data_IF_823178943929
#
_entry.id   IF_823178943929
#
_cell.length_a   1.000
_cell.length_b   1.000
_cell.length_c   1.000
_cell.angle_alpha   90.00
_cell.angle_beta   90.00
_cell.angle_gamma   90.00
#
_symmetry.space_group_name_H-M   'P 1'
#
loop_
_entity.id
_entity.type
_entity.pdbx_description
1 polymer ?
#
# COMPACT_ATOMS: atom_id res chain seq x y z
N UNK A 1 -9.54 3.09 -16.38
CA UNK A 1 -8.29 2.70 -15.86
C UNK A 1 -7.13 2.06 -16.44
N UNK A 2 -5.71 2.30 -16.26
CA UNK A 2 -4.61 1.72 -16.44
C UNK A 2 -4.15 1.04 -15.21
N UNK A 3 -3.70 -0.17 -15.06
CA UNK A 3 -3.03 -0.89 -14.08
C UNK A 3 -1.40 -1.32 -14.94
N UNK A 4 -0.23 -0.06 -13.93
CA UNK A 4 1.49 -0.71 -14.46
C UNK A 4 1.75 -1.34 -13.54
N UNK A 5 3.00 -1.71 -13.94
CA UNK A 5 4.18 -2.33 -12.74
C UNK A 5 4.71 -0.56 -12.87
N UNK A 6 4.79 -0.54 -11.22
CA UNK A 6 5.61 0.52 -11.10
C UNK A 6 6.58 0.27 -9.71
N UNK A 7 7.82 0.87 -10.03
CA UNK A 7 9.11 0.43 -9.01
C UNK A 7 8.50 0.92 -7.64
N UNK A 8 9.10 1.06 -6.32
CA UNK A 8 8.86 1.84 -5.34
C UNK A 8 10.10 2.25 -5.11
N UNK A 9 11.38 1.75 -5.93
CA UNK A 9 12.71 2.07 -5.21
C UNK A 9 13.03 2.17 -3.97
N UNK A 10 12.05 1.36 -3.10
CA UNK A 10 12.46 0.73 -1.54
C UNK A 10 12.63 -0.91 -1.63
N UNK A 11 12.99 -1.10 -0.20
CA UNK A 11 12.99 -2.43 0.15
C UNK A 11 11.46 -3.67 -0.38
N UNK A 12 12.45 -4.93 -0.49
CA UNK A 12 10.75 -5.55 -1.37
C UNK A 12 9.34 -5.69 0.41
N UNK A 13 10.18 -5.82 1.46
CA UNK A 13 9.75 -5.49 2.40
C UNK A 13 9.56 -4.42 3.11
N UNK A 14 9.12 -3.59 3.00
CA UNK A 14 9.37 -1.83 3.91
C UNK A 14 9.24 -2.06 4.94
N UNK A 15 10.18 -1.53 5.98
CA UNK A 15 10.00 -1.33 7.23
C UNK A 15 9.71 0.37 7.75
N UNK A 16 9.05 0.88 8.40
CA UNK A 16 9.04 1.95 9.41
C UNK A 16 7.83 2.82 8.59
N UNK A 17 6.84 3.86 8.79
CA UNK A 17 6.09 4.73 8.20
C UNK A 17 6.89 5.23 6.62
N UNK A 18 7.56 6.66 7.18
CA UNK A 18 8.31 7.08 6.40
C UNK A 18 8.65 6.26 5.08
N UNK A 19 9.13 5.13 5.19
CA UNK A 19 9.85 3.93 3.61
C UNK A 19 8.73 3.87 2.98
N UNK A 20 7.11 3.25 3.84
CA UNK A 20 6.28 2.64 3.19
C UNK A 20 5.41 3.82 2.54
N UNK A 21 5.46 4.90 3.25
CA UNK A 21 4.71 6.33 2.58
C UNK A 21 5.61 6.67 1.24
N UNK A 22 7.28 6.60 1.18
CA UNK A 22 7.84 6.87 0.31
C UNK A 22 8.03 6.38 -0.94
N UNK A 23 7.84 5.01 -0.65
CA UNK A 23 7.35 3.71 -1.72
C UNK A 23 5.97 3.98 -2.38
N UNK A 24 4.87 4.33 -1.69
CA UNK A 24 3.69 4.74 -2.45
C UNK A 24 3.51 5.99 -2.99
N UNK A 25 4.12 7.08 -2.91
CA UNK A 25 4.60 8.18 -3.35
C UNK A 25 5.05 7.95 -4.96
N UNK A 26 6.44 7.48 -4.21
CA UNK A 26 6.81 6.59 -6.08
C UNK A 26 5.67 6.16 -7.30
N UNK A 27 5.44 4.92 -6.56
CA UNK A 27 4.73 4.81 -7.11
C UNK A 27 3.18 5.64 -8.11
N UNK A 28 2.86 6.32 -6.95
CA UNK A 28 1.73 7.25 -7.41
C UNK A 28 2.80 8.51 -8.69
N UNK A 29 3.78 8.58 -8.23
CA UNK A 29 4.58 9.24 -9.19
C UNK A 29 5.08 9.39 -10.43
N UNK A 30 4.98 7.39 -10.45
CA UNK A 30 5.39 6.81 -11.81
C UNK A 30 3.86 6.74 -12.31
N UNK A 31 2.77 6.87 -12.04
CA UNK A 31 1.90 6.01 -12.42
C UNK A 31 1.27 6.84 -12.99
N UNK A 32 1.19 8.45 -12.46
CA UNK A 32 0.56 9.54 -13.08
C UNK A 32 1.88 10.29 -14.37
N UNK A 33 2.79 10.37 -14.25
CA UNK A 33 3.54 10.59 -15.17
C UNK A 33 3.61 9.52 -16.51
N UNK A 34 3.46 8.32 -16.32
CA UNK A 34 3.23 7.13 -17.24
C UNK A 34 2.05 7.22 -18.21
N UNK A 35 0.65 7.94 -17.34
CA UNK A 35 -0.60 8.50 -18.06
C UNK A 35 0.01 9.67 -19.21
N UNK A 36 0.26 10.60 -18.29
CA UNK A 36 0.85 11.94 -18.90
C UNK A 36 1.40 11.84 -20.26
N UNK A 37 2.56 11.06 -20.21
CA UNK A 37 3.47 10.66 -21.21
C UNK A 37 3.05 9.95 -22.42
N UNK A 38 3.02 8.54 -22.05
CA UNK A 38 2.52 7.50 -22.73
C UNK A 38 1.46 7.55 -23.42
N UNK A 39 0.09 8.02 -22.38
CA UNK A 39 -1.29 7.78 -23.03
C UNK A 39 -1.64 9.33 -23.45
N UNK A 40 -1.17 10.22 -23.10
CA UNK A 40 -0.99 11.77 -23.61
C UNK A 40 -2.38 12.72 -22.43
N UNK A 41 -3.07 11.80 -21.48
CA UNK A 41 -3.95 11.88 -20.89
C UNK A 41 -3.46 13.40 -20.19
N UNK A 42 -4.11 14.33 -19.73
CA UNK A 42 -3.62 15.27 -19.18
C UNK A 42 -4.97 16.02 -18.35
N UNK A 43 -5.89 15.69 -18.10
CA UNK A 43 -6.78 16.33 -16.84
C UNK A 43 -7.74 14.98 -16.93
N UNK A 44 -8.54 15.61 -15.32
CA UNK A 44 -9.18 14.31 -14.36
C UNK A 44 -8.17 13.20 -14.54
N UNK A 45 -7.01 13.20 -14.18
CA UNK A 45 -6.71 11.83 -13.91
C UNK A 45 -5.96 12.00 -12.06
N UNK A 46 -5.79 10.91 -11.82
CA UNK A 46 -4.43 10.36 -10.85
C UNK A 46 -3.61 9.38 -10.74
N UNK A 47 -2.98 9.79 -10.23
CA UNK A 47 -1.47 8.84 -9.92
C UNK A 47 -2.09 8.07 -9.14
N UNK A 48 -1.91 6.90 -8.59
CA UNK A 48 -2.45 6.17 -7.55
C UNK A 48 -1.04 4.96 -7.27
N UNK A 49 -0.61 5.24 -5.83
CA UNK A 49 0.28 4.27 -5.59
C UNK A 49 0.20 3.71 -4.52
N UNK A 50 0.23 2.17 -4.32
CA UNK A 50 -0.23 1.32 -2.70
C UNK A 50 0.66 0.60 -2.58
N UNK A 51 1.68 1.32 -1.42
CA UNK A 51 2.38 0.34 -0.57
C UNK A 51 2.09 -0.50 0.63
N UNK A 52 2.49 -1.38 1.39
CA UNK A 52 2.32 -2.10 2.52
C UNK A 52 3.89 -2.47 3.37
N UNK A 53 4.03 -2.41 4.39
CA UNK A 53 4.62 -2.92 5.53
C UNK A 53 4.55 -2.58 6.94
N UNK A 54 5.40 -3.19 7.61
CA UNK A 54 5.62 -3.25 8.93
C UNK A 54 6.23 -1.79 9.70
N UNK A 55 5.03 -1.19 10.32
CA UNK A 55 5.46 0.36 11.45
C UNK A 55 5.40 -0.62 12.85
N UNK A 56 6.17 0.15 13.39
CA UNK A 56 6.55 -0.27 14.52
C UNK A 56 5.48 0.57 15.93
N UNK A 57 4.59 -0.38 16.13
CA UNK A 57 2.94 0.23 17.08
C UNK A 57 3.53 -0.45 18.52
N UNK A 58 4.17 0.88 19.72
CA UNK A 58 3.97 0.33 20.95
C UNK A 58 2.52 -0.60 21.07
N UNK A 59 2.96 -1.10 22.49
CA UNK A 59 1.80 -2.25 23.35
C UNK A 59 1.04 -3.02 22.09
N UNK A 60 1.34 -3.27 21.08
CA UNK A 60 1.18 -4.45 20.04
C UNK A 60 1.78 -5.55 20.71
N UNK A 61 0.56 -6.76 20.43
CA UNK A 61 1.54 -8.25 20.76
C UNK A 61 2.82 -8.19 20.01
N UNK A 62 3.27 -7.83 18.80
CA UNK A 62 4.36 -8.22 18.37
C UNK A 62 5.16 -6.93 18.40
N UNK A 63 4.67 -5.73 18.47
CA UNK A 63 5.27 -4.62 18.45
C UNK A 63 5.54 -4.08 17.06
N UNK A 64 4.89 -4.44 15.82
CA UNK A 64 4.75 -4.07 14.67
C UNK A 64 2.95 -4.59 14.19
N UNK A 65 3.12 -3.66 13.40
CA UNK A 65 1.46 -4.02 12.85
C UNK A 65 1.59 -3.52 10.97
N UNK A 66 1.06 -4.34 10.37
CA UNK A 66 1.22 -4.05 8.84
C UNK A 66 0.19 -2.76 8.53
N UNK A 67 0.73 -1.99 7.85
CA UNK A 67 -0.25 -1.14 7.42
C UNK A 67 -0.60 -1.21 5.77
N UNK A 68 -1.59 -0.42 5.02
CA UNK A 68 -0.93 -0.18 3.56
C UNK A 68 -1.79 1.23 3.67
N UNK A 69 -0.84 1.85 2.76
CA UNK A 69 -0.98 2.96 2.70
C UNK A 69 -1.24 2.99 0.97
N UNK A 70 -2.15 4.36 0.14
CA UNK A 70 -2.05 5.04 -0.46
C UNK A 70 -1.91 6.03 -0.73
N UNK A 71 -0.91 6.32 -1.87
CA UNK A 71 -0.75 7.71 -2.11
C UNK A 71 -1.68 8.01 -3.49
N UNK A 72 -2.26 9.60 -3.38
CA UNK A 72 -3.26 10.13 -4.78
C UNK A 72 -2.14 11.18 -4.92
N UNK A 73 -2.09 11.54 -6.66
CA UNK A 73 -1.26 12.43 -6.98
C UNK A 73 -2.25 12.68 -8.22
N UNK A 74 -2.83 13.97 -8.34
CA UNK A 74 -3.16 15.12 -9.36
C UNK A 74 -2.66 15.27 -10.59
N UNK A 75 -3.03 15.66 -11.62
CA UNK A 75 -2.57 16.41 -12.46
C UNK A 75 -1.77 17.73 -11.87
N UNK A 76 -2.10 18.64 -11.16
CA UNK A 76 -1.44 19.99 -10.50
C UNK A 76 -0.62 19.31 -9.27
N UNK A 77 -0.10 17.81 -9.36
CA UNK A 77 1.10 17.76 -8.57
C UNK A 77 0.29 17.56 -7.02
N UNK A 78 -0.83 17.57 -6.65
CA UNK A 78 -1.24 17.74 -5.33
C UNK A 78 -1.04 16.06 -4.82
N UNK A 79 -0.58 15.63 -3.55
CA UNK A 79 -0.59 14.74 -2.94
C UNK A 79 -1.55 14.48 -1.80
N UNK A 80 -2.63 12.96 -1.59
CA UNK A 80 -3.16 13.09 -0.56
C UNK A 80 -2.41 11.38 -0.29
N UNK A 81 -2.88 11.22 0.95
CA UNK A 81 -2.35 9.85 1.64
C UNK A 81 -3.87 9.27 2.27
N UNK A 82 -3.93 8.17 2.28
CA UNK A 82 -5.05 7.04 3.07
C UNK A 82 -4.42 6.16 3.26
N UNK A 83 -4.87 5.48 4.42
CA UNK A 83 -4.35 4.32 5.20
C UNK A 83 -5.31 3.28 5.01
N UNK A 84 -4.91 1.93 4.90
CA UNK A 84 -5.95 1.02 5.09
C UNK A 84 -6.09 0.31 6.13
N UNK A 85 -6.73 -1.19 6.29
CA UNK A 85 -6.94 -1.80 7.92
C UNK A 85 -5.69 -2.30 8.00
N UNK A 86 -5.35 -1.80 9.22
CA UNK A 86 -3.73 -2.61 9.97
C UNK A 86 -4.27 -3.69 10.68
N UNK A 87 -2.93 -4.35 10.80
CA UNK A 87 -3.00 -5.71 11.59
C UNK A 87 -2.10 -5.92 12.04
N UNK A 88 -1.28 -7.43 13.18
CA UNK A 88 -0.38 -7.93 13.27
C UNK A 88 -0.73 -9.32 13.13
N UNK A 89 1.15 -9.74 12.46
CA UNK A 89 1.59 -10.57 11.57
C UNK A 89 1.98 -11.56 12.83
N UNK A 90 1.75 -13.17 13.41
CA UNK A 90 2.10 -13.83 14.10
C UNK A 90 4.11 -13.53 14.26
N UNK A 91 4.65 -13.33 15.60
CA UNK A 91 5.84 -13.02 15.89
C UNK A 91 6.91 -13.63 15.18
N UNK A 92 7.26 -14.72 14.82
CA UNK A 92 8.05 -15.44 14.84
C UNK A 92 7.87 -14.97 12.60
N UNK A 93 7.08 -14.45 12.07
CA UNK A 93 6.77 -13.56 10.77
C UNK A 93 7.73 -12.34 11.05
N UNK A 94 7.45 -11.61 11.44
CA UNK A 94 8.00 -10.40 11.88
C UNK A 94 9.33 -10.47 12.30
N UNK A 95 9.89 -11.42 13.60
CA UNK A 95 11.40 -11.64 13.95
C UNK A 95 11.89 -12.25 12.75
N UNK A 96 11.41 -12.84 11.36
CA UNK A 96 11.97 -12.93 10.29
C UNK A 96 11.94 -11.91 8.81
N UNK A 97 11.19 -11.43 9.35
CA UNK A 97 11.60 -10.07 8.90
C UNK A 97 12.40 -9.00 8.77
N UNK A 98 12.67 -8.74 10.19
CA UNK A 98 13.24 -7.97 11.11
C UNK A 98 14.95 -8.79 10.90
N UNK A 99 15.29 -9.81 10.87
CA UNK A 99 16.52 -10.32 10.59
C UNK A 99 16.76 -9.84 8.91
N UNK A 100 15.99 -10.70 8.42
CA UNK A 100 16.13 -10.42 6.81
C UNK A 100 14.90 -9.61 5.76
N UNK A 101 15.44 -8.11 6.02
CA UNK A 101 14.14 -7.27 5.16
C UNK A 101 14.40 -7.62 3.87
N UNK A 102 15.05 -8.70 2.85
CA UNK A 102 15.18 -8.86 1.35
C UNK A 102 13.89 -9.83 1.45
N UNK A 103 13.40 -10.67 2.65
CA UNK A 103 12.28 -11.79 3.10
C UNK A 103 10.78 -10.84 2.69
N UNK A 104 10.03 -11.79 1.57
CA UNK A 104 8.83 -10.80 1.62
C UNK A 104 7.80 -11.82 2.74
N UNK A 105 6.88 -11.16 3.51
CA UNK A 105 5.59 -11.95 4.59
C UNK A 105 4.76 -12.75 3.38
N UNK A 106 4.74 -11.97 2.28
CA UNK A 106 3.34 -12.88 1.26
C UNK A 106 4.68 -14.06 1.33
N UNK A 107 5.51 -14.66 0.51
CA UNK A 107 6.27 -15.58 0.32
C UNK A 107 6.32 -16.70 1.83
N UNK A 108 6.41 -15.83 2.90
CA UNK A 108 6.22 -16.72 4.11
C UNK A 108 4.82 -17.12 4.73
N UNK A 109 3.57 -16.57 4.65
CA UNK A 109 2.42 -17.04 4.58
C UNK A 109 2.08 -18.05 3.40
N UNK A 110 2.36 -17.61 2.25
CA UNK A 110 2.04 -18.28 1.09
C UNK A 110 2.29 -19.92 1.44
N UNK A 111 3.86 -19.79 2.44
CA UNK A 111 4.26 -21.73 2.57
C UNK A 111 3.38 -22.24 3.74
N UNK A 112 3.43 -20.97 4.56
CA UNK A 112 2.29 -21.63 5.82
C UNK A 112 0.57 -22.32 4.68
N UNK A 113 0.62 -21.30 4.16
CA UNK A 113 -1.38 -21.57 3.40
C UNK A 113 -0.94 -22.68 2.34
N UNK A 114 0.15 -23.26 2.05
CA UNK A 114 0.55 -24.56 1.02
C UNK A 114 0.01 -23.51 -0.34
N UNK A 115 -0.25 -22.54 -0.63
CA UNK A 115 -0.39 -21.68 -1.81
C UNK A 115 0.62 -20.35 -1.85
N UNK A 116 1.76 -20.84 -2.51
CA UNK A 116 2.86 -19.72 -3.14
C UNK A 116 1.78 -18.65 -3.79
N UNK A 117 1.19 -18.88 -4.57
CA UNK A 117 0.39 -17.49 -5.56
C UNK A 117 -0.77 -16.56 -4.31
N UNK A 118 -0.87 -16.91 -3.00
CA UNK A 118 -1.70 -15.99 -2.47
C UNK A 118 -1.43 -14.83 -2.29
N UNK A 119 -0.16 -14.05 -2.44
CA UNK A 119 0.53 -12.96 -2.54
C UNK A 119 -0.52 -12.33 -3.60
N UNK A 120 -0.19 -12.49 -4.34
CA UNK A 120 -1.60 -12.59 -6.18
C UNK A 120 -2.35 -12.16 -6.02
N UNK A 121 -3.08 -13.05 -4.79
CA UNK A 121 -4.69 -13.87 -4.74
C UNK A 121 -5.40 -12.42 -3.61
N UNK A 122 -5.64 -13.24 -2.84
CA UNK A 122 -6.25 -12.66 -1.34
C UNK A 122 -5.45 -12.48 -0.65
N UNK A 123 -4.26 -12.64 -0.51
CA UNK A 123 -3.32 -11.83 0.49
C UNK A 123 -3.39 -12.53 1.50
N UNK A 124 -1.85 -12.24 2.27
CA UNK A 124 -1.69 -12.54 3.79
C UNK A 124 -3.07 -12.38 4.94
N UNK A 125 -3.37 -11.61 4.56
CA UNK A 125 -5.20 -10.92 5.57
C UNK A 125 -6.10 -12.02 5.35
N UNK A 126 -5.76 -12.57 4.00
CA UNK A 126 -7.37 -13.75 3.47
C UNK A 126 -6.67 -14.78 4.38
N UNK A 127 -6.09 -15.30 4.85
CA UNK A 127 -5.34 -16.71 5.41
C UNK A 127 -5.43 -16.42 7.07
N UNK A 128 -5.12 -15.00 7.54
CA UNK A 128 -5.22 -14.98 8.93
C UNK A 128 -6.57 -14.95 9.44
N UNK A 129 -7.55 -14.25 8.55
CA UNK A 129 -8.84 -13.92 9.01
C UNK A 129 -9.75 -15.01 8.31
N UNK A 130 -9.03 -15.99 8.24
CA UNK A 130 -10.18 -17.22 7.86
C UNK A 130 -10.91 -16.85 6.38
N UNK A 131 -10.56 -16.38 5.66
CA UNK A 131 -11.25 -15.84 4.73
C UNK A 131 -12.66 -14.32 4.95
N UNK A 132 -12.35 -13.67 6.23
CA UNK A 132 -13.40 -12.77 6.52
C UNK A 132 -12.94 -11.83 5.90
N UNK A 133 -11.69 -11.19 5.40
CA UNK A 133 -11.18 -10.16 4.56
C UNK A 133 -10.07 -10.44 3.91
N UNK A 134 -10.08 -9.80 2.52
CA UNK A 134 -8.98 -10.04 1.40
C UNK A 134 -7.87 -8.67 1.10
N UNK A 135 -6.82 -8.85 0.41
CA UNK A 135 -6.58 -7.87 0.23
C UNK A 135 -6.82 -6.70 -0.65
N UNK A 136 -8.13 -6.96 -1.54
CA UNK A 136 -8.93 -6.30 -1.94
C UNK A 136 -9.06 -5.36 -1.52
N UNK A 137 -10.23 -5.68 -0.35
CA UNK A 137 -10.63 -5.29 0.63
C UNK A 137 -9.99 -4.09 1.47
N UNK A 138 -8.96 -4.38 2.25
CA UNK A 138 -8.24 -3.54 2.75
C UNK A 138 -7.58 -2.34 2.08
N UNK A 139 -6.97 -2.65 0.97
CA UNK A 139 -6.66 -1.85 -0.21
C UNK A 139 -7.45 -0.47 -0.54
N UNK A 140 -8.69 -1.24 -0.84
CA UNK A 140 -9.68 -0.36 -1.37
C UNK A 140 -9.97 0.53 -0.60
N UNK A 141 -9.99 0.29 1.31
CA UNK A 141 -10.30 1.63 1.96
C UNK A 141 -8.98 2.47 2.37
N UNK A 142 -7.52 1.89 2.12
CA UNK A 142 -6.74 3.01 1.71
C UNK A 142 -6.89 3.94 0.69
N UNK A 143 -7.49 3.34 -0.58
CA UNK A 143 -8.01 4.37 -1.87
C UNK A 143 -9.07 5.49 -1.46
N UNK A 144 -9.59 4.70 -1.00
CA UNK A 144 -11.14 5.42 -0.49
C UNK A 144 -11.05 6.87 0.75
N UNK A 145 -9.87 6.69 1.26
CA UNK A 145 -9.45 7.34 2.30
C UNK A 145 -8.43 8.55 1.86
N UNK A 146 -7.64 8.14 0.49
CA UNK A 146 -6.83 8.97 0.29
C UNK A 146 -7.89 9.89 -1.19
N UNK A 147 -9.02 9.29 -1.70
CA UNK A 147 -9.55 10.41 -2.11
C UNK A 147 -10.41 11.57 -1.23
N UNK A 148 -10.34 11.12 -0.38
CA UNK A 148 -11.31 12.53 0.86
C UNK A 148 -10.66 13.44 0.39
N UNK A 149 -9.73 13.74 0.56
CA UNK A 149 -9.17 15.60 0.36
C UNK A 149 -9.81 15.93 -0.70
N UNK A 150 -9.68 15.24 -1.98
CA UNK A 150 -10.12 15.58 -3.54
C UNK A 150 -11.67 15.59 -3.85
N UNK A 151 -12.12 14.65 -2.97
CA UNK A 151 -13.70 14.95 -3.10
C UNK A 151 -14.53 15.95 -2.50
N UNK A 152 -13.53 16.44 -1.65
CA UNK A 152 -13.97 17.45 -0.48
C UNK A 152 -13.42 18.45 -0.69
N UNK A 153 -12.89 18.97 -2.01
CA UNK A 153 -11.74 20.11 -1.97
C UNK A 153 -11.76 21.19 -1.63
N UNK A 154 -13.13 22.05 -1.37
CA UNK A 154 -13.70 23.44 -0.43
C UNK A 154 -13.12 23.25 1.20
N UNK A 155 -13.00 21.91 1.29
CA UNK A 155 -12.76 21.69 2.91
C UNK A 155 -11.77 21.17 3.45
N UNK A 156 -10.55 20.78 2.08
CA UNK A 156 -9.15 21.54 2.11
C UNK A 156 -8.43 22.48 1.53
N UNK A 157 -9.32 23.42 0.97
CA UNK A 157 -8.58 23.97 0.38
C UNK A 157 -7.64 23.79 -1.24
N UNK A 158 -8.06 22.45 -1.64
CA UNK A 158 -7.18 22.42 -2.91
C UNK A 158 -7.88 23.13 -3.88
N UNK A 159 -7.35 23.93 -4.36
CA UNK A 159 -7.37 24.36 -5.40
C UNK A 159 -7.47 23.74 -6.68
N UNK A 160 -8.38 23.88 -7.90
CA UNK A 160 -8.53 23.59 -9.70
C UNK A 160 -7.12 24.01 -10.12
#
# INVERSE_FOLDING_TARGET
MYSIKANSKISNQPIGLKTILTGAINRAKYSLNFIIDEKKIKTNIFGVGIEAGLVEIPYSRTGYMDFQFCALINEARQISLGAGIAFEYPKFIVNQILQDPEKEIGDIIGKLANNENLKNETGAISFLSKNTLTRKEILSKAVISALLPFINADLYNISD
#
